data_IF_741709870756
#
_entry.id   IF_741709870756
#
_cell.length_a   1.000
_cell.length_b   1.000
_cell.length_c   1.000
_cell.angle_alpha   90.00
_cell.angle_beta   90.00
_cell.angle_gamma   90.00
#
_symmetry.space_group_name_H-M   'P 1'
#
loop_
_entity.id
_entity.type
_entity.pdbx_description
1 polymer ?
#
# COMPACT_ATOMS: atom_id res chain seq x y z
N UNK A 1 5.60 1.21 2.02
CA UNK A 1 6.59 0.01 2.27
C UNK A 1 6.62 -0.38 0.78
N UNK A 2 5.57 -0.83 0.37
CA UNK A 2 5.87 -2.24 -1.27
C UNK A 2 5.76 -1.30 -2.48
N UNK A 3 6.22 -0.30 -2.53
CA UNK A 3 7.23 0.32 -3.26
C UNK A 3 8.87 0.14 -2.90
N UNK A 4 9.16 -0.23 -1.67
CA UNK A 4 10.76 -0.10 -1.52
C UNK A 4 10.97 -1.42 -1.05
N UNK A 5 10.46 -2.61 -0.68
CA UNK A 5 10.55 -4.23 -0.41
C UNK A 5 9.18 -4.77 -1.13
N UNK A 6 9.64 -6.05 -1.40
CA UNK A 6 8.75 -6.70 -1.76
C UNK A 6 8.53 -8.25 -0.77
N UNK A 7 8.70 -7.56 0.64
CA UNK A 7 8.42 -8.57 1.81
C UNK A 7 9.96 -9.43 2.21
N UNK A 8 10.45 -10.19 1.62
CA UNK A 8 12.01 -10.44 1.84
C UNK A 8 12.65 -9.33 0.88
N UNK A 9 13.22 -8.93 -0.34
CA UNK A 9 13.87 -7.81 -0.49
C UNK A 9 13.92 -6.35 -0.31
N UNK A 10 14.69 -5.52 0.37
CA UNK A 10 14.89 -4.28 0.11
C UNK A 10 15.30 -3.72 -1.01
N UNK A 11 14.83 -2.59 -1.64
CA UNK A 11 15.24 -1.93 -2.97
C UNK A 11 15.30 -0.44 -2.25
N UNK A 12 15.33 -0.12 -0.70
CA UNK A 12 15.87 1.19 -0.29
C UNK A 12 16.32 1.05 1.16
N UNK A 13 16.04 1.97 1.64
CA UNK A 13 16.19 1.87 3.37
C UNK A 13 14.90 2.11 4.11
N UNK A 14 14.33 1.41 4.98
CA UNK A 14 13.48 1.82 5.41
C UNK A 14 13.42 1.79 7.19
N UNK A 15 12.69 2.77 7.62
CA UNK A 15 12.65 3.40 8.65
C UNK A 15 11.80 2.75 9.42
N UNK A 16 11.95 1.63 10.88
CA UNK A 16 10.97 1.16 11.77
C UNK A 16 10.39 2.31 13.11
N UNK A 17 9.04 2.36 12.91
CA UNK A 17 8.76 3.70 13.36
C UNK A 17 9.12 3.21 15.18
N UNK A 18 9.50 4.34 15.84
CA UNK A 18 9.94 4.07 17.11
C UNK A 18 8.76 3.88 18.00
N UNK A 19 7.06 4.13 17.54
CA UNK A 19 6.29 4.25 18.28
C UNK A 19 4.93 4.32 17.27
N UNK A 20 3.74 3.98 18.10
CA UNK A 20 2.48 4.73 17.28
C UNK A 20 1.92 5.19 17.88
N UNK A 21 0.90 6.26 18.01
CA UNK A 21 0.55 8.07 17.91
C UNK A 21 -0.65 7.24 18.29
N UNK A 22 -1.74 7.35 18.99
CA UNK A 22 -2.99 7.70 18.66
C UNK A 22 -3.81 9.12 18.76
N UNK A 23 -4.12 9.25 17.21
CA UNK A 23 -4.30 10.71 17.49
C UNK A 23 -5.90 10.81 17.01
N UNK A 24 -6.92 9.82 17.17
CA UNK A 24 -8.15 10.35 16.85
C UNK A 24 -8.84 11.12 17.35
N UNK A 25 -9.93 11.34 16.68
CA UNK A 25 -11.05 11.99 17.54
C UNK A 25 -12.70 11.32 18.40
N UNK A 26 -13.07 12.13 18.78
CA UNK A 26 -14.46 11.38 18.67
C UNK A 26 -15.47 10.78 17.73
N UNK A 27 -15.22 11.70 16.70
CA UNK A 27 -16.09 11.25 15.08
C UNK A 27 -14.99 10.23 14.86
N UNK A 28 -13.84 10.24 14.16
CA UNK A 28 -12.94 9.08 14.37
C UNK A 28 -11.67 8.55 15.18
N UNK A 29 -12.84 7.56 15.60
CA UNK A 29 -11.84 7.24 16.77
C UNK A 29 -10.55 5.91 16.07
N UNK A 30 -9.25 5.62 17.02
CA UNK A 30 -8.23 4.83 16.73
C UNK A 30 -8.07 4.96 15.13
N UNK A 31 -7.50 5.90 15.50
CA UNK A 31 -6.32 6.88 13.72
C UNK A 31 -4.98 6.90 14.82
N UNK A 32 -4.33 5.71 14.67
CA UNK A 32 -2.59 5.67 14.75
C UNK A 32 -1.78 6.55 13.64
N UNK A 33 -0.97 7.29 13.77
CA UNK A 33 0.54 7.49 13.15
C UNK A 33 1.59 7.03 13.80
N UNK A 34 2.32 6.34 12.83
CA UNK A 34 3.38 6.16 12.95
C UNK A 34 4.83 7.10 13.33
N UNK A 35 5.54 6.81 14.52
CA UNK A 35 6.52 8.43 14.94
C UNK A 35 7.83 7.54 14.96
N UNK A 36 8.24 8.39 13.96
CA UNK A 36 10.17 8.19 13.74
C UNK A 36 10.96 9.14 14.62
N UNK A 37 12.24 8.46 15.47
CA UNK A 37 12.90 9.26 15.97
C UNK A 37 13.62 9.57 14.84
N UNK A 38 13.94 11.10 15.55
CA UNK A 38 15.58 11.80 14.54
C UNK A 38 16.80 11.25 14.23
N UNK A 39 16.89 10.39 15.69
CA UNK A 39 17.74 8.80 15.40
C UNK A 39 18.46 8.29 14.37
N UNK A 40 16.89 7.48 14.82
CA UNK A 40 16.61 6.47 13.10
C UNK A 40 16.64 7.11 11.95
N UNK A 41 16.29 8.24 11.45
CA UNK A 41 15.90 9.05 10.28
C UNK A 41 18.05 8.98 9.96
N UNK A 42 18.12 9.42 11.04
CA UNK A 42 19.75 10.23 10.64
C UNK A 42 20.79 9.14 10.22
N UNK A 43 20.36 7.93 11.18
CA UNK A 43 21.16 7.02 10.50
C UNK A 43 20.86 5.83 9.28
N UNK A 44 19.32 6.35 8.85
CA UNK A 44 19.03 5.71 7.72
C UNK A 44 19.47 6.73 6.88
N UNK A 45 19.71 7.88 6.79
CA UNK A 45 20.71 8.88 6.04
C UNK A 45 22.27 8.38 5.98
N UNK A 46 22.40 8.07 6.85
CA UNK A 46 24.36 7.62 6.86
C UNK A 46 24.12 6.34 5.89
N UNK A 47 23.51 5.24 6.72
CA UNK A 47 23.12 4.42 5.91
C UNK A 47 23.41 4.38 3.84
N UNK A 48 22.86 5.37 3.35
CA UNK A 48 22.64 5.49 2.45
C UNK A 48 23.87 5.73 1.81
N UNK A 49 24.52 7.69 2.07
CA UNK A 49 25.41 8.03 2.47
C UNK A 49 26.88 7.03 2.36
N UNK A 50 27.03 6.12 3.25
CA UNK A 50 28.16 5.72 3.53
C UNK A 50 27.94 4.62 2.22
N UNK A 51 26.99 4.22 1.60
CA UNK A 51 26.86 3.08 0.29
C UNK A 51 28.18 3.34 -1.24
N UNK A 52 28.76 2.48 -1.75
CA UNK A 52 29.59 3.04 -2.86
C UNK A 52 28.55 3.36 -3.94
N UNK A 53 28.85 3.89 -4.97
CA UNK A 53 28.14 4.17 -5.75
C UNK A 53 27.41 3.08 -6.87
N UNK A 54 28.69 1.59 -6.60
CA UNK A 54 27.85 0.78 -7.18
C UNK A 54 26.90 -0.27 -6.18
N UNK A 55 26.66 0.26 -5.01
CA UNK A 55 25.57 -0.28 -4.25
C UNK A 55 24.41 -0.01 -4.69
N UNK A 56 24.69 1.86 -4.22
CA UNK A 56 23.52 2.74 -4.85
C UNK A 56 22.62 2.18 -6.68
N UNK A 57 24.03 1.92 -7.15
CA UNK A 57 23.31 1.61 -8.62
C UNK A 57 22.68 0.25 -8.68
N UNK A 58 22.81 -0.45 -7.98
CA UNK A 58 22.72 -2.19 -8.14
C UNK A 58 21.23 -1.96 -6.90
N UNK A 59 21.27 -1.07 -5.98
CA UNK A 59 19.92 -0.94 -5.19
C UNK A 59 18.67 0.28 -6.03
N UNK A 60 19.44 0.62 -6.39
CA UNK A 60 18.20 1.77 -7.47
C UNK A 60 17.83 1.21 -8.87
N UNK A 61 18.72 0.15 -9.63
CA UNK A 61 18.24 -0.92 -10.56
C UNK A 61 17.09 -2.17 -10.13
N UNK A 62 17.19 -2.99 -8.76
CA UNK A 62 16.29 -3.42 -8.77
C UNK A 62 15.19 -2.51 -7.99
N UNK A 63 15.23 -2.08 -7.47
CA UNK A 63 13.45 -0.92 -6.92
C UNK A 63 13.01 -0.88 -8.40
N UNK A 64 13.92 -0.14 -9.31
CA UNK A 64 12.88 0.00 -10.58
C UNK A 64 12.11 -1.05 -11.37
N UNK A 65 13.30 -2.08 -11.06
CA UNK A 65 12.60 -3.20 -11.94
C UNK A 65 11.18 -4.03 -10.88
N UNK A 66 11.62 -3.65 -9.71
CA UNK A 66 10.41 -3.96 -8.97
C UNK A 66 9.22 -3.23 -9.10
N UNK A 67 9.17 -1.54 -8.92
CA UNK A 67 8.24 -0.87 -9.30
C UNK A 67 7.49 -1.23 -10.80
N UNK A 68 8.57 -0.80 -11.89
CA UNK A 68 8.32 -1.32 -13.08
C UNK A 68 7.22 -2.64 -13.66
N UNK A 69 6.97 -3.70 -13.17
CA UNK A 69 6.97 -4.83 -13.01
C UNK A 69 5.60 -5.08 -11.99
N UNK A 70 5.41 -4.47 -11.07
CA UNK A 70 4.18 -4.40 -9.92
C UNK A 70 3.29 -3.04 -10.02
N UNK A 71 4.07 -1.68 -10.29
CA UNK A 71 3.41 -1.34 -10.32
C UNK A 71 3.18 -0.16 -11.31
N UNK A 72 3.48 -0.82 -12.68
CA UNK A 72 2.91 -0.03 -14.12
C UNK A 72 1.58 0.08 -14.02
N UNK A 73 1.06 1.11 -15.17
CA UNK A 73 -0.05 1.94 -15.11
C UNK A 73 -0.46 0.78 -16.15
N UNK A 74 -0.24 0.41 -16.78
CA UNK A 74 -0.83 -0.20 -18.12
C UNK A 74 -1.79 -1.73 -17.50
N UNK A 75 -0.60 -2.07 -16.50
CA UNK A 75 -1.34 -3.56 -15.64
C UNK A 75 -2.52 -2.84 -14.53
N UNK A 76 -2.42 -2.20 -13.81
CA UNK A 76 -3.26 -1.32 -13.59
C UNK A 76 -4.37 -0.54 -13.70
N UNK A 77 -4.61 -0.41 -14.90
CA UNK A 77 -5.66 -0.13 -16.04
C UNK A 77 -6.32 -1.32 -16.52
N UNK A 78 -5.76 -2.18 -16.74
CA UNK A 78 -6.00 -3.41 -17.13
C UNK A 78 -7.16 -4.65 -15.70
N UNK A 79 -6.42 -4.23 -14.62
CA UNK A 79 -7.01 -5.08 -13.48
C UNK A 79 -8.16 -4.26 -13.43
N UNK A 80 -8.11 -2.63 -13.38
CA UNK A 80 -9.83 -2.30 -13.54
C UNK A 80 -10.89 -2.30 -13.89
N UNK A 81 -10.54 -2.31 -15.60
CA UNK A 81 -11.38 -2.80 -16.38
C UNK A 81 -11.62 -4.44 -15.78
N UNK A 82 -10.75 -5.54 -15.85
CA UNK A 82 -11.04 -6.59 -15.61
C UNK A 82 -12.55 -6.51 -14.45
N UNK A 83 -12.04 -5.90 -13.11
CA UNK A 83 -12.66 -5.63 -12.18
C UNK A 83 -14.35 -4.97 -12.11
N UNK A 84 -14.21 -4.33 -13.09
CA UNK A 84 -15.40 -3.29 -13.60
C UNK A 84 -16.01 -4.18 -14.12
N UNK A 85 -15.78 -5.09 -14.90
CA UNK A 85 -16.51 -6.14 -15.83
C UNK A 85 -17.27 -7.34 -15.01
N UNK A 86 -16.08 -7.75 -14.05
CA UNK A 86 -16.20 -8.82 -13.25
C UNK A 86 -17.68 -8.61 -12.67
N UNK A 87 -17.38 -7.00 -11.86
CA UNK A 87 -18.65 -6.68 -10.95
C UNK A 87 -19.62 -6.47 -11.50
N UNK A 88 -19.82 -5.74 -13.09
CA UNK A 88 -20.93 -5.51 -13.80
C UNK A 88 -21.84 -6.99 -14.08
N UNK A 89 -20.73 -8.12 -14.79
CA UNK A 89 -21.25 -9.42 -14.84
C UNK A 89 -21.63 -9.57 -13.38
N UNK A 90 -21.91 -9.98 -12.03
CA UNK A 90 -22.25 -10.64 -10.73
C UNK A 90 -22.81 -9.69 -10.58
N UNK A 91 -23.02 -8.18 -10.72
CA UNK A 91 -24.33 -7.56 -9.39
C UNK A 91 -25.20 -6.72 -10.42
N UNK A 92 -24.84 -6.50 -11.91
CA UNK A 92 -25.79 -5.57 -12.83
C UNK A 92 -25.06 -4.33 -12.75
N UNK A 93 -25.67 -3.49 -13.15
CA UNK A 93 -25.94 -1.85 -13.07
C UNK A 93 -26.71 -1.01 -11.83
N UNK A 94 -26.85 -0.45 -11.33
CA UNK A 94 -27.78 0.24 -10.37
C UNK A 94 -29.04 0.28 -10.91
N UNK A 95 -29.46 0.28 -12.05
CA UNK A 95 -30.92 -0.24 -12.61
C UNK A 95 -31.21 -1.73 -12.44
N UNK A 96 -30.12 -2.39 -12.65
CA UNK A 96 -30.33 -3.55 -13.36
C UNK A 96 -29.61 -4.93 -12.09
N UNK A 97 -29.85 -4.52 -11.07
CA UNK A 97 -29.23 -5.22 -10.01
C UNK A 97 -29.71 -6.58 -10.02
N UNK A 98 -28.29 -7.14 -10.42
CA UNK A 98 -28.73 -8.98 -10.26
C UNK A 98 -28.03 -9.18 -8.39
N UNK A 99 -28.99 -9.94 -8.13
CA UNK A 99 -28.74 -10.59 -6.91
C UNK A 99 -28.54 -10.16 -5.57
N UNK A 100 -28.86 -8.40 -5.83
CA UNK A 100 -28.88 -7.62 -4.58
C UNK A 100 -29.84 -7.29 -3.89
N UNK A 101 -29.85 -7.40 -2.46
CA UNK A 101 -30.63 -7.28 -1.23
C UNK A 101 -30.05 -6.12 -0.92
N UNK A 102 -31.27 -4.81 -0.92
CA UNK A 102 -30.55 -3.47 -0.05
C UNK A 102 -30.88 -4.14 1.12
N UNK A 103 -31.87 -4.45 2.00
CA UNK A 103 -31.58 -4.89 3.55
C UNK A 103 -32.41 -6.21 3.43
N UNK A 104 -32.26 -6.73 4.40
CA UNK A 104 -32.69 -8.27 5.28
C UNK A 104 -33.48 -8.00 6.34
N UNK A 105 -34.68 -8.22 6.76
CA UNK A 105 -35.07 -8.23 8.79
C UNK A 105 -34.61 -9.38 9.18
N UNK A 106 -33.85 -9.21 9.98
CA UNK A 106 -33.30 -10.52 10.22
C UNK A 106 -34.55 -10.83 12.17
N UNK A 107 -35.19 -11.74 12.52
CA UNK A 107 -36.09 -11.89 13.93
C UNK A 107 -34.80 -11.86 14.28
N UNK A 108 -34.81 -11.32 15.82
CA UNK A 108 -33.69 -12.18 16.64
C UNK A 108 -34.04 -12.21 18.29
N UNK A 109 -34.34 -13.48 17.84
CA UNK A 109 -35.10 -14.33 19.22
C UNK A 109 -33.94 -14.48 20.09
#
# INVERSE_FOLDING_TARGET
QEQVTDGQNWFGVGIEPSAKALIGSQAVPYIYEDRVSGDEFIAALEKIYNMSDEEIKQLGSKGRKHVESNYNFKDYEQRWINLMDDVYEKYGSWSNRKGYKPWELREVS
#
